data_IF_091997596167
#
_entry.id   IF_091997596167
#
_cell.length_a   1.000
_cell.length_b   1.000
_cell.length_c   1.000
_cell.angle_alpha   90.00
_cell.angle_beta   90.00
_cell.angle_gamma   90.00
#
_symmetry.space_group_name_H-M   'P 1'
#
loop_
_entity.id
_entity.type
_entity.pdbx_description
1 polymer ?
#
# COMPACT_ATOMS: atom_id res chain seq x y z
N UNK A 1 1.11 18.68 2.55
CA UNK A 1 0.66 17.28 2.38
C UNK A 1 -0.59 17.24 2.36
N UNK A 2 -0.51 15.59 1.65
CA UNK A 2 -1.92 15.55 1.03
C UNK A 2 -2.62 14.40 1.69
N UNK A 3 -3.90 13.89 2.06
CA UNK A 3 -4.56 13.13 2.45
C UNK A 3 -4.63 11.93 0.99
N UNK A 4 -4.05 10.52 1.67
CA UNK A 4 -3.97 9.65 0.74
C UNK A 4 -5.02 7.98 1.08
N UNK A 5 -5.48 7.49 0.75
CA UNK A 5 -6.07 6.32 0.80
C UNK A 5 -5.39 5.07 0.42
N UNK A 6 -5.53 4.12 1.15
CA UNK A 6 -4.83 3.04 0.61
C UNK A 6 -5.84 1.79 0.63
N UNK A 7 -6.24 1.15 -0.04
CA UNK A 7 -6.89 0.11 -0.15
C UNK A 7 -5.67 -1.21 -0.96
N UNK A 8 -5.89 -1.77 0.52
CA UNK A 8 -5.43 -3.07 -0.06
C UNK A 8 -5.95 -4.50 -0.40
N UNK A 9 -5.59 -5.21 -1.30
CA UNK A 9 -6.26 -6.44 -1.46
C UNK A 9 -5.57 -7.25 -1.51
N UNK A 10 -5.30 -8.45 -0.60
CA UNK A 10 -4.39 -9.58 -0.10
C UNK A 10 -5.14 -10.74 0.39
N UNK A 11 -5.34 -12.27 -0.42
CA UNK A 11 -5.63 -13.38 0.38
C UNK A 11 -7.07 -13.20 0.61
N UNK A 12 -7.93 -12.54 -0.39
CA UNK A 12 -9.32 -12.80 -0.45
C UNK A 12 -9.89 -11.49 0.37
N UNK A 13 -9.25 -10.76 1.27
CA UNK A 13 -9.83 -9.48 2.31
C UNK A 13 -9.77 -8.11 1.34
N UNK A 14 -9.89 -7.05 1.95
CA UNK A 14 -9.54 -5.76 1.32
C UNK A 14 -9.59 -4.80 2.76
N UNK A 15 -8.04 -4.49 2.60
CA UNK A 15 -8.26 -3.59 4.21
C UNK A 15 -7.73 -2.08 3.51
N UNK A 16 -8.78 -1.16 4.17
CA UNK A 16 -8.66 0.60 4.21
C UNK A 16 -7.80 1.09 5.08
N UNK A 17 -6.98 2.34 4.49
CA UNK A 17 -6.50 2.91 5.82
C UNK A 17 -6.05 4.14 4.99
N UNK A 18 -5.89 4.91 5.73
CA UNK A 18 -5.45 6.53 5.62
C UNK A 18 -3.98 7.51 6.19
N UNK A 19 -3.37 8.05 5.25
CA UNK A 19 -2.42 8.63 5.85
C UNK A 19 -2.31 10.33 5.24
N UNK A 20 -1.15 10.44 5.53
CA UNK A 20 -0.91 12.04 4.83
C UNK A 20 0.75 11.76 4.47
N UNK A 21 0.95 12.00 3.18
CA UNK A 21 2.27 11.96 2.12
C UNK A 21 2.17 13.24 1.39
N UNK A 22 3.73 13.46 1.43
CA UNK A 22 4.22 14.45 0.44
C UNK A 22 3.80 14.41 -0.89
N UNK A 23 3.81 13.15 -1.91
CA UNK A 23 3.31 12.28 -2.87
C UNK A 23 2.89 10.89 -2.75
N UNK A 24 2.47 9.93 -3.56
CA UNK A 24 2.48 8.90 -3.52
C UNK A 24 3.65 8.04 -3.55
N UNK A 25 4.98 8.26 -3.65
CA UNK A 25 5.84 7.18 -3.08
C UNK A 25 6.44 7.43 -1.58
N UNK A 26 6.40 8.67 -1.25
CA UNK A 26 5.85 8.66 0.42
C UNK A 26 4.88 8.70 1.24
N UNK A 27 3.69 8.44 0.52
CA UNK A 27 2.45 7.62 0.90
C UNK A 27 2.53 5.90 0.82
N UNK A 28 3.23 5.37 -0.05
CA UNK A 28 3.49 3.92 0.01
C UNK A 28 4.44 3.72 0.99
N UNK A 29 5.37 4.37 1.13
CA UNK A 29 6.60 4.21 2.37
C UNK A 29 6.14 4.55 3.57
N UNK A 30 5.20 5.45 3.96
CA UNK A 30 4.93 5.24 5.36
C UNK A 30 3.46 4.46 5.80
N UNK A 31 2.83 4.13 4.70
CA UNK A 31 1.96 2.84 4.62
C UNK A 31 2.91 1.82 5.44
N UNK A 32 4.09 1.12 4.55
CA UNK A 32 4.83 0.47 4.77
C UNK A 32 5.06 0.34 6.33
N UNK A 33 5.77 1.32 6.43
CA UNK A 33 5.99 1.60 7.98
C UNK A 33 5.17 1.56 8.90
N UNK A 34 3.51 1.88 9.17
CA UNK A 34 2.59 1.76 9.49
C UNK A 34 2.17 0.05 9.38
N UNK A 35 3.11 -0.56 9.09
CA UNK A 35 2.35 -2.42 8.59
C UNK A 35 3.20 -2.69 9.39
N UNK A 36 4.87 -2.20 9.39
CA UNK A 36 5.58 -2.60 10.06
C UNK A 36 5.38 -2.65 11.07
N UNK A 37 4.41 -1.35 12.11
CA UNK A 37 4.65 -1.23 13.32
C UNK A 37 3.54 -2.63 13.81
N UNK A 38 2.54 -3.04 12.96
CA UNK A 38 1.35 -3.74 13.37
C UNK A 38 2.25 -5.57 12.91
N UNK A 39 3.34 -5.95 12.10
CA UNK A 39 3.76 -6.90 11.87
C UNK A 39 4.15 -7.84 12.88
N UNK A 40 4.10 -7.78 14.15
CA UNK A 40 4.33 -8.34 15.39
C UNK A 40 3.04 -8.87 15.97
N UNK A 41 1.82 -8.55 15.44
CA UNK A 41 0.87 -8.89 16.00
C UNK A 41 -0.41 -9.29 15.04
N UNK A 42 -0.18 -9.14 13.74
CA UNK A 42 -0.91 -9.15 12.35
C UNK A 42 -0.07 -10.01 11.47
N UNK A 43 -0.56 -10.68 11.44
CA UNK A 43 -0.19 -11.63 10.04
C UNK A 43 0.05 -11.30 8.50
N UNK A 44 -1.47 -10.69 8.65
CA UNK A 44 -1.15 -9.86 7.06
C UNK A 44 -0.39 -8.88 6.60
N UNK A 45 -0.41 -8.10 7.77
CA UNK A 45 0.83 -6.59 7.96
C UNK A 45 2.24 -7.55 8.14
N UNK A 46 2.71 -8.44 8.15
CA UNK A 46 3.58 -9.32 7.97
C UNK A 46 4.41 -9.72 6.86
N UNK A 47 3.19 -10.35 6.54
CA UNK A 47 3.58 -11.10 5.00
C UNK A 47 3.40 -10.09 4.26
N UNK A 48 2.99 -8.75 3.41
CA UNK A 48 2.61 -7.79 3.09
C UNK A 48 3.82 -7.32 3.12
N UNK A 49 4.14 -6.76 4.29
CA UNK A 49 5.66 -5.83 4.61
C UNK A 49 6.39 -6.65 4.42
N UNK A 50 7.41 -8.13 4.16
CA UNK A 50 7.91 -8.72 4.09
C UNK A 50 7.94 -9.24 2.36
N UNK A 51 6.62 -8.88 1.82
CA UNK A 51 6.65 -8.65 0.23
C UNK A 51 7.21 -7.67 -0.37
N UNK A 52 6.80 -6.44 0.14
CA UNK A 52 7.06 -5.26 -0.50
C UNK A 52 8.76 -5.10 -0.30
N UNK A 53 9.00 -5.47 0.88
CA UNK A 53 10.30 -5.03 1.02
C UNK A 53 11.29 -6.12 0.34
N UNK A 54 10.73 -7.13 -0.37
CA UNK A 54 12.02 -7.69 -1.85
C UNK A 54 11.53 -7.51 -3.37
N UNK A 55 10.70 -6.61 -2.88
CA UNK A 55 10.80 -6.20 -4.62
C UNK A 55 10.72 -4.32 -4.48
N UNK A 56 11.16 -4.15 -5.53
CA UNK A 56 11.69 -2.65 -6.17
C UNK A 56 10.47 -1.50 -6.56
N UNK A 57 9.30 -2.40 -7.38
CA UNK A 57 8.16 -1.81 -7.81
C UNK A 57 7.57 -0.68 -7.20
N UNK A 58 7.15 0.64 -7.76
CA UNK A 58 6.72 1.92 -7.98
C UNK A 58 5.94 1.66 -7.84
N UNK A 59 4.81 2.64 -7.20
CA UNK A 59 3.54 3.26 -7.38
C UNK A 59 3.72 3.52 -9.02
N UNK A 60 2.41 3.10 -9.53
CA UNK A 60 2.01 2.88 -10.83
C UNK A 60 0.93 3.81 -11.29
N UNK A 61 0.68 4.99 -11.69
CA UNK A 61 -0.46 5.61 -12.08
C UNK A 61 -1.08 4.82 -12.38
N UNK A 62 -2.51 4.81 -12.35
CA UNK A 62 -4.00 3.83 -12.89
C UNK A 62 -4.30 4.70 -14.41
N UNK A 63 -4.55 3.97 -15.17
CA UNK A 63 -4.37 4.42 -16.67
C UNK A 63 -5.89 4.93 -16.44
N UNK A 64 -6.58 6.32 -17.39
CA UNK A 64 -7.66 6.38 -17.38
C UNK A 64 -8.32 7.49 -16.18
N UNK A 65 -7.17 6.80 -14.91
CA UNK A 65 -7.50 7.47 -13.71
C UNK A 65 -6.65 9.07 -13.29
N UNK A 66 -7.12 9.90 -12.80
CA UNK A 66 -6.48 10.95 -11.99
C UNK A 66 -5.98 10.96 -10.14
N UNK A 67 -4.70 10.83 -10.01
CA UNK A 67 -4.23 10.82 -8.78
C UNK A 67 -4.72 9.38 -8.38
N UNK A 68 -4.68 8.19 -8.23
CA UNK A 68 -4.80 6.86 -8.30
C UNK A 68 -3.53 6.27 -8.93
N UNK A 69 -3.11 5.44 -8.09
CA UNK A 69 -1.43 4.69 -8.12
C UNK A 69 -2.02 2.79 -7.63
N UNK A 70 -1.06 2.23 -8.05
CA UNK A 70 -1.52 1.23 -8.13
C UNK A 70 0.16 0.61 -7.60
N UNK A 71 0.40 -0.42 -6.62
CA UNK A 71 1.70 -0.78 -6.14
C UNK A 71 1.33 -2.55 -5.59
N UNK A 72 2.18 -3.58 -6.31
CA UNK A 72 1.91 -4.97 -6.09
C UNK A 72 3.10 -5.53 -5.77
N UNK A 73 3.28 -6.58 -5.41
CA UNK A 73 4.05 -7.49 -4.54
C UNK A 73 3.42 -8.82 -4.45
N UNK A 74 4.49 -10.07 -4.84
CA UNK A 74 4.18 -11.22 -4.41
C UNK A 74 4.30 -11.79 -3.02
N UNK A 75 3.25 -12.35 -2.16
CA UNK A 75 3.49 -12.32 -0.85
C UNK A 75 3.29 -14.10 -0.78
N UNK A 76 3.33 -14.47 0.45
CA UNK A 76 2.78 -15.59 1.07
C UNK A 76 1.50 -16.55 0.59
N UNK A 77 0.78 -15.74 0.88
CA UNK A 77 -0.61 -15.81 0.48
C UNK A 77 -0.83 -15.24 -1.04
N UNK A 78 -0.42 -15.22 -2.18
CA UNK A 78 -0.81 -14.68 -3.14
C UNK A 78 -0.16 -13.06 -3.12
N UNK A 79 -0.90 -12.81 -4.31
CA UNK A 79 -0.98 -11.36 -5.11
C UNK A 79 -0.61 -10.25 -4.19
N UNK A 80 0.03 -8.98 -3.68
CA UNK A 80 -0.91 -8.23 -2.75
C UNK A 80 -0.98 -6.82 -3.53
N UNK A 81 -2.08 -5.82 -3.73
CA UNK A 81 -2.35 -5.17 -4.81
C UNK A 81 -2.77 -3.95 -3.29
N UNK A 82 -1.99 -3.23 -3.72
CA UNK A 82 -2.08 -1.73 -2.90
C UNK A 82 -2.51 -0.81 -3.87
N UNK A 83 -3.63 -0.22 -3.51
CA UNK A 83 -4.36 0.64 -4.58
C UNK A 83 -4.24 2.29 -3.50
N UNK A 84 -3.55 2.74 -4.08
CA UNK A 84 -3.16 4.74 -3.60
C UNK A 84 -3.83 5.27 -3.97
N UNK A 85 -4.13 6.11 -3.41
CA UNK A 85 -5.67 7.19 -4.01
C UNK A 85 -5.54 8.42 -3.21
N UNK A 86 -4.71 10.15 -4.02
CA UNK A 86 -5.01 11.04 -3.23
C UNK A 86 -6.23 11.20 -2.99
N UNK A 87 -7.03 11.28 -1.73
CA UNK A 87 -8.20 12.02 -1.69
C UNK A 87 -8.34 13.10 -1.23
N UNK A 88 -7.56 14.23 -0.69
CA UNK A 88 -7.92 15.71 -1.10
C UNK A 88 -6.23 16.35 -0.99
N UNK A 89 -6.41 17.55 -1.09
CA UNK A 89 -4.94 17.98 -1.41
C UNK A 89 -4.41 19.11 -0.56
#
# INVERSE_FOLDING_TARGET
MHLYTVLLDYAGGTYVSQLTAIDEHDALRRWLDSLGDKSAVDEVSAEVTVAFGQTSDRPVPLEGLTNAWCASAPAKGGLALANIVRTSS
#
